data_IF_539689766808
#
_entry.id   IF_539689766808
#
_cell.length_a   1.000
_cell.length_b   1.000
_cell.length_c   1.000
_cell.angle_alpha   90.00
_cell.angle_beta   90.00
_cell.angle_gamma   90.00
#
_symmetry.space_group_name_H-M   'P 1'
#
loop_
_entity.id
_entity.type
_entity.pdbx_description
1 polymer ?
#
# COMPACT_ATOMS: atom_id res chain seq x y z
N UNK A 1 13.74 1.37 10.22
CA UNK A 1 13.37 0.26 9.50
C UNK A 1 12.36 1.21 8.39
N UNK A 2 11.09 1.95 9.23
CA UNK A 2 9.77 2.06 8.34
C UNK A 2 10.33 3.21 7.02
N UNK A 3 11.40 3.99 6.62
CA UNK A 3 11.67 4.38 5.43
C UNK A 3 11.59 3.94 4.89
N UNK A 4 12.39 2.37 4.32
CA UNK A 4 12.47 1.60 3.42
C UNK A 4 11.55 0.99 3.14
N UNK A 5 10.33 0.71 3.85
CA UNK A 5 9.17 0.04 3.87
C UNK A 5 8.45 1.38 3.00
N UNK A 6 8.81 2.55 3.10
CA UNK A 6 8.01 3.42 2.47
C UNK A 6 8.50 3.91 0.85
N UNK A 7 9.23 3.53 0.71
CA UNK A 7 10.03 3.14 -0.15
C UNK A 7 9.49 1.65 -1.27
N UNK A 8 9.44 0.88 -0.27
CA UNK A 8 8.89 -0.38 -1.03
C UNK A 8 7.52 0.02 -1.31
N UNK A 9 6.78 0.71 -0.81
CA UNK A 9 5.34 0.55 -1.09
C UNK A 9 5.32 1.55 -1.78
N UNK A 10 5.93 2.45 -2.38
CA UNK A 10 6.12 3.75 -3.29
C UNK A 10 6.64 2.34 -4.99
N UNK A 11 7.32 1.99 -4.85
CA UNK A 11 8.43 1.25 -5.89
C UNK A 11 6.82 -0.06 -6.74
N UNK A 12 6.12 -0.63 -5.36
CA UNK A 12 4.97 -1.31 -5.47
C UNK A 12 3.78 -0.78 -6.13
N UNK A 13 3.64 0.64 -6.23
CA UNK A 13 2.41 1.55 -6.55
C UNK A 13 2.99 1.75 -8.00
N UNK A 14 4.08 1.69 -8.66
CA UNK A 14 4.68 2.09 -9.80
C UNK A 14 4.67 0.80 -10.61
N UNK A 15 4.86 -0.21 -10.11
CA UNK A 15 5.03 -1.58 -10.75
C UNK A 15 3.38 -2.10 -11.08
N UNK A 16 2.66 -1.19 -10.17
CA UNK A 16 1.21 -2.10 -10.51
C UNK A 16 0.57 -1.00 -11.50
N UNK A 17 0.89 0.04 -11.24
CA UNK A 17 0.82 1.51 -12.60
C UNK A 17 1.03 0.53 -14.15
N UNK A 18 2.34 0.33 -13.83
CA UNK A 18 2.43 -0.53 -15.84
C UNK A 18 2.24 -1.61 -15.55
N UNK A 19 2.14 -2.60 -15.19
CA UNK A 19 1.30 -3.80 -15.22
C UNK A 19 -0.65 -3.73 -15.56
N UNK A 20 -1.08 -2.62 -14.89
CA UNK A 20 -2.78 -2.49 -15.17
C UNK A 20 -2.68 -1.27 -16.39
N UNK A 21 -1.48 -0.59 -16.64
CA UNK A 21 -1.54 -0.25 -18.22
C UNK A 21 -0.96 -1.16 -19.36
N UNK A 22 -0.32 -2.37 -18.80
CA UNK A 22 0.08 -3.37 -20.37
C UNK A 22 -1.23 -4.33 -20.31
N UNK A 23 -2.36 -4.21 -19.47
CA UNK A 23 -3.44 -5.01 -19.10
C UNK A 23 -4.04 -4.45 -20.13
N UNK A 24 -4.44 -2.93 -19.55
CA UNK A 24 -5.55 -2.11 -20.35
C UNK A 24 -5.21 -1.80 -22.27
N UNK A 25 -3.84 -1.39 -22.55
CA UNK A 25 -3.62 -1.64 -23.94
C UNK A 25 -4.00 -3.13 -24.58
N UNK A 26 -3.83 -4.13 -23.88
CA UNK A 26 -3.96 -5.64 -24.52
C UNK A 26 -5.52 -5.92 -24.78
N UNK A 27 -6.66 -5.48 -23.75
CA UNK A 27 -7.77 -5.09 -23.93
C UNK A 27 -8.01 -3.92 -24.99
N UNK A 28 -7.70 -3.08 -25.31
CA UNK A 28 -7.81 -2.22 -26.62
C UNK A 28 -7.67 -2.66 -27.63
N UNK A 29 -6.46 -3.44 -27.78
CA UNK A 29 -6.15 -4.12 -29.35
C UNK A 29 -7.39 -5.40 -29.16
N UNK A 30 -8.40 -5.74 -28.30
CA UNK A 30 -8.72 -6.80 -28.94
C UNK A 30 -8.46 -8.35 -28.50
N UNK A 31 -7.00 -8.50 -28.01
CA UNK A 31 -6.88 -9.78 -28.14
C UNK A 31 -6.87 -9.97 -26.37
N UNK A 32 -7.67 -11.28 -26.04
CA UNK A 32 -8.11 -11.58 -24.55
C UNK A 32 -7.19 -12.14 -24.20
N UNK A 33 -6.12 -13.04 -24.55
CA UNK A 33 -4.85 -13.63 -23.80
C UNK A 33 -4.23 -12.25 -22.47
N UNK A 34 -5.43 -12.25 -21.77
CA UNK A 34 -5.40 -11.28 -20.66
C UNK A 34 -5.00 -12.41 -19.12
N UNK A 35 -6.02 -13.37 -19.41
CA UNK A 35 -5.85 -14.12 -18.16
C UNK A 35 -5.03 -14.06 -17.17
N UNK A 36 -3.67 -14.76 -17.75
CA UNK A 36 -2.35 -14.30 -17.25
C UNK A 36 -2.00 -13.32 -16.23
N UNK A 37 -1.82 -12.25 -17.49
CA UNK A 37 -1.93 -10.97 -16.69
C UNK A 37 -2.74 -10.37 -15.74
N UNK A 38 -4.00 -10.55 -15.77
CA UNK A 38 -5.17 -9.88 -15.21
C UNK A 38 -4.80 -10.90 -13.74
N UNK A 39 -4.27 -12.15 -13.67
CA UNK A 39 -3.97 -12.62 -12.51
C UNK A 39 -2.83 -11.85 -11.45
N UNK A 40 -1.55 -12.20 -12.14
CA UNK A 40 -0.60 -11.52 -11.43
C UNK A 40 -1.11 -10.44 -11.44
N UNK A 41 -1.33 -9.51 -11.78
CA UNK A 41 -2.28 -7.75 -11.29
C UNK A 41 -2.87 -7.90 -10.26
N UNK A 42 -4.09 -9.20 -9.87
CA UNK A 42 -5.17 -9.10 -9.07
C UNK A 42 -4.42 -9.55 -7.72
N UNK A 43 -3.15 -10.54 -7.94
CA UNK A 43 -2.23 -10.76 -6.75
C UNK A 43 -1.55 -9.79 -6.11
N UNK A 44 -1.01 -9.35 -6.81
CA UNK A 44 -0.35 -7.48 -6.75
C UNK A 44 -1.21 -6.85 -6.16
N UNK A 45 -2.12 -6.09 -6.66
CA UNK A 45 -3.15 -5.81 -5.79
C UNK A 45 -3.46 -6.04 -4.41
N UNK A 46 -3.65 -7.47 -4.36
CA UNK A 46 -4.13 -7.92 -3.12
C UNK A 46 -3.27 -7.64 -2.23
N UNK A 47 -1.94 -8.10 -2.49
CA UNK A 47 -0.98 -7.71 -1.69
C UNK A 47 -0.49 -6.44 -0.95
N UNK A 48 -0.98 -5.88 -2.10
CA UNK A 48 -0.38 -4.42 -1.69
C UNK A 48 -1.79 -3.84 -0.43
N UNK A 49 -2.90 -4.05 -0.79
CA UNK A 49 -4.22 -3.54 -0.32
C UNK A 49 -3.85 -4.54 1.59
N UNK A 50 -3.57 -5.68 1.53
CA UNK A 50 -3.12 -5.96 2.61
C UNK A 50 -2.06 -5.71 3.22
N UNK A 51 -0.84 -4.81 2.40
CA UNK A 51 -0.33 -4.42 3.51
C UNK A 51 -0.69 -2.91 3.85
N UNK A 52 -1.30 -2.35 2.24
CA UNK A 52 -2.16 -0.88 3.33
C UNK A 52 -2.49 -0.90 4.94
N UNK A 53 -3.92 -2.44 4.89
CA UNK A 53 -4.35 -1.93 5.65
C UNK A 53 -3.46 -2.84 7.36
N UNK A 54 -2.62 -3.73 6.88
CA UNK A 54 -1.50 -3.91 8.14
C UNK A 54 -0.68 -2.60 8.26
N UNK A 55 -0.50 -1.49 7.47
CA UNK A 55 -0.11 -0.20 7.96
C UNK A 55 -0.73 0.21 8.53
N UNK A 56 -1.46 0.94 8.12
CA UNK A 56 -3.47 1.59 8.85
C UNK A 56 -3.44 1.06 10.06
N UNK A 57 -2.96 -0.83 10.38
CA UNK A 57 -3.83 -0.62 11.97
C UNK A 57 -2.16 -0.44 12.81
N UNK A 58 -1.06 -0.53 12.25
CA UNK A 58 -0.05 -0.66 12.69
C UNK A 58 -0.09 0.61 12.80
N UNK A 59 0.12 1.66 12.55
CA UNK A 59 0.12 3.20 12.57
C UNK A 59 -0.64 3.99 13.27
N UNK A 60 -1.86 3.28 13.90
CA UNK A 60 -2.28 3.18 15.12
C UNK A 60 -1.65 3.56 16.31
N UNK A 61 -2.23 5.15 17.28
CA UNK A 61 -1.31 5.00 18.49
C UNK A 61 -1.54 4.14 19.55
N UNK A 62 -0.66 3.33 20.61
CA UNK A 62 -0.93 2.15 21.47
C UNK A 62 -1.94 3.16 22.37
N UNK A 63 -2.07 4.36 22.75
CA UNK A 63 -2.59 4.80 24.07
C UNK A 63 -4.31 4.87 23.42
N UNK A 64 -4.55 5.51 22.25
CA UNK A 64 -5.59 5.89 22.15
C UNK A 64 -6.29 5.55 21.05
N UNK A 65 -5.49 4.53 20.09
CA UNK A 65 -5.97 3.98 18.68
C UNK A 65 -6.40 4.57 17.51
N UNK A 66 -6.16 6.25 17.59
CA UNK A 66 -6.44 6.84 16.36
C UNK A 66 -5.06 6.59 15.69
N UNK A 67 -5.75 6.68 14.64
CA UNK A 67 -4.52 6.81 12.98
C UNK A 67 -3.62 7.90 13.27
N UNK A 68 -2.20 7.64 13.17
CA UNK A 68 -0.86 8.89 13.16
C UNK A 68 -1.34 9.29 11.98
N UNK A 69 -1.62 10.62 11.39
CA UNK A 69 -1.52 11.60 10.45
C UNK A 69 -0.17 12.11 10.54
N UNK A 70 1.24 12.20 11.90
CA UNK A 70 2.16 12.37 11.78
C UNK A 70 3.25 11.40 12.69
N UNK A 71 4.43 12.19 12.16
CA UNK A 71 6.14 11.41 12.40
C UNK A 71 6.56 12.01 13.70
N UNK A 72 5.43 12.57 14.56
CA UNK A 72 6.44 13.25 15.81
C UNK A 72 6.44 12.08 17.47
N UNK A 73 7.66 12.71 18.08
CA UNK A 73 7.71 11.70 19.08
C UNK A 73 6.60 12.19 19.80
N UNK A 74 5.64 12.32 20.23
CA UNK A 74 4.49 12.29 20.89
C UNK A 74 2.78 12.43 19.70
N UNK A 75 2.00 11.69 20.16
CA UNK A 75 0.52 11.27 19.73
C UNK A 75 -0.32 13.00 19.64
N UNK A 76 -0.28 13.35 18.24
CA UNK A 76 -1.01 14.69 18.24
C UNK A 76 -2.18 14.94 18.55
N UNK A 77 -3.17 13.87 19.18
CA UNK A 77 -4.17 13.42 19.16
C UNK A 77 -4.49 13.33 21.14
N UNK A 78 -3.57 12.55 21.76
CA UNK A 78 -3.38 11.95 23.45
C UNK A 78 -2.51 12.84 23.87
N UNK A 79 -1.56 13.35 23.25
CA UNK A 79 0.02 14.15 23.94
C UNK A 79 0.81 13.22 24.23
N UNK A 80 0.10 12.04 24.77
CA UNK A 80 1.57 11.08 25.38
C UNK A 80 2.74 10.57 24.39
N UNK A 81 4.00 10.07 25.00
CA UNK A 81 4.80 9.94 23.84
C UNK A 81 4.58 8.46 23.67
N UNK A 82 4.91 8.21 22.15
CA UNK A 82 5.08 7.06 21.23
C UNK A 82 5.80 5.87 21.35
N UNK A 83 6.08 5.42 22.76
CA UNK A 83 7.15 4.59 22.84
C UNK A 83 7.05 3.39 22.29
N UNK A 84 6.93 3.50 20.91
CA UNK A 84 7.45 2.02 19.79
C UNK A 84 8.41 1.66 19.33
#
# INVERSE_FOLDING_TARGET
MKKMISWIYVIAIITFVIDWGIVGLKLLDGNYDITAGAYIGLVCLFMIFVCVVYKAFHDKCPHCGKLRLSKGKYCSYCGKEITK
#
